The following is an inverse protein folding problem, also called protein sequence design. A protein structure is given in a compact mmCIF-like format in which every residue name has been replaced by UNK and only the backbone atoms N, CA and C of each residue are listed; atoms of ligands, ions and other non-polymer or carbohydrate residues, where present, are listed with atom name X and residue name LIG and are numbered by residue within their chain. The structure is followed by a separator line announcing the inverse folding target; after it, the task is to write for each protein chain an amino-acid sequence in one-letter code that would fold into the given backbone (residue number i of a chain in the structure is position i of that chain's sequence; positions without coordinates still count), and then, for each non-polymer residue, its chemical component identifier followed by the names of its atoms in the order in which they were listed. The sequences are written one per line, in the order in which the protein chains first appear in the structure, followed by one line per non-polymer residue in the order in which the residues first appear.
data_IF_384521454498
#
_entry.id   IF_384521454498
#
_cell.length_a   1.000
_cell.length_b   1.000
_cell.length_c   1.000
_cell.angle_alpha   90.00
_cell.angle_beta   90.00
_cell.angle_gamma   90.00
#
_symmetry.space_group_name_H-M   'P 1'
#
loop_
_entity.id
_entity.type
_entity.pdbx_description
1 polymer ?
#
# COMPACT_ATOMS: atom_id res chain seq x y z
N UNK A 1 -17.80 -12.85 -41.08
CA UNK A 1 -17.99 -12.43 -40.11
C UNK A 1 -17.94 -13.34 -38.66
N UNK A 2 -16.94 -13.32 -37.65
CA UNK A 2 -17.20 -14.31 -36.92
C UNK A 2 -18.39 -14.09 -35.86
N UNK A 3 -19.79 -15.15 -35.58
CA UNK A 3 -20.45 -14.67 -34.65
C UNK A 3 -19.95 -14.64 -33.70
N UNK A 4 -20.27 -13.32 -32.51
CA UNK A 4 -19.95 -13.22 -31.42
C UNK A 4 -21.03 -13.85 -30.71
N UNK A 5 -20.54 -14.53 -29.75
CA UNK A 5 -21.74 -15.78 -28.90
C UNK A 5 -22.11 -14.89 -27.92
N UNK A 6 -23.54 -15.14 -28.02
CA UNK A 6 -24.03 -14.32 -26.46
C UNK A 6 -23.58 -14.61 -25.32
N UNK A 7 -22.29 -15.42 -24.85
CA UNK A 7 -21.26 -15.50 -23.76
C UNK A 7 -20.56 -14.45 -23.59
N UNK A 8 -19.62 -13.91 -25.09
CA UNK A 8 -18.91 -12.83 -24.86
C UNK A 8 -20.14 -11.36 -24.18
N UNK A 9 -20.96 -11.29 -25.12
CA UNK A 9 -21.47 -9.75 -24.63
C UNK A 9 -21.87 -9.87 -23.45
N UNK A 10 -22.77 -10.83 -22.63
CA UNK A 10 -22.97 -10.75 -21.23
C UNK A 10 -21.72 -10.26 -20.22
N UNK A 11 -20.57 -11.76 -20.79
CA UNK A 11 -18.86 -11.09 -20.20
C UNK A 11 -18.77 -9.67 -20.24
N UNK A 12 -18.51 -8.84 -21.27
CA UNK A 12 -18.62 -8.02 -21.58
C UNK A 12 -19.00 -6.45 -21.21
N UNK A 13 -20.64 -6.83 -20.91
CA UNK A 13 -21.41 -5.93 -19.77
C UNK A 13 -21.23 -6.31 -18.13
N UNK A 14 -20.88 -7.19 -17.73
CA UNK A 14 -20.70 -8.15 -16.76
C UNK A 14 -19.42 -6.95 -16.36
N UNK A 15 -18.06 -6.99 -16.99
CA UNK A 15 -17.09 -6.16 -16.70
C UNK A 15 -17.24 -4.86 -17.05
N UNK A 16 -17.93 -4.25 -17.99
CA UNK A 16 -18.49 -2.70 -17.97
C UNK A 16 -19.14 -2.57 -16.40
N UNK A 17 -20.05 -3.15 -15.93
CA UNK A 17 -20.77 -2.59 -14.78
C UNK A 17 -20.07 -2.96 -13.14
N UNK A 18 -18.77 -4.04 -13.26
CA UNK A 18 -17.88 -3.86 -12.31
C UNK A 18 -16.81 -2.75 -12.51
N UNK A 19 -16.51 -2.25 -13.80
CA UNK A 19 -16.04 -1.13 -13.84
C UNK A 19 -16.45 0.27 -13.70
N UNK A 20 -17.57 0.73 -14.10
CA UNK A 20 -18.26 1.25 -13.36
C UNK A 20 -18.43 1.38 -11.92
N UNK A 21 -19.13 0.44 -11.20
CA UNK A 21 -18.61 0.55 -9.80
C UNK A 21 -17.73 0.94 -9.21
N UNK A 22 -16.45 0.42 -9.72
CA UNK A 22 -15.21 0.75 -8.98
C UNK A 22 -15.30 1.98 -9.16
N UNK A 23 -14.97 2.76 -10.41
CA UNK A 23 -15.08 4.23 -10.74
C UNK A 23 -16.43 4.77 -9.74
N UNK A 24 -17.11 4.53 -9.68
CA UNK A 24 -17.98 5.26 -8.37
C UNK A 24 -17.85 5.34 -7.48
N UNK A 25 -17.35 3.87 -6.44
CA UNK A 25 -16.25 3.76 -5.38
C UNK A 25 -14.98 4.34 -5.54
N UNK A 26 -14.07 4.46 -6.23
CA UNK A 26 -12.99 5.63 -6.30
C UNK A 26 -13.26 7.24 -6.31
N UNK A 27 -14.43 7.50 -7.34
CA UNK A 27 -15.07 8.83 -7.05
C UNK A 27 -15.52 9.14 -5.61
N UNK A 28 -16.85 8.33 -4.82
CA UNK A 28 -16.70 8.35 -3.44
C UNK A 28 -15.84 8.93 -2.70
N UNK A 29 -14.35 7.55 -2.20
CA UNK A 29 -13.29 8.09 -1.99
C UNK A 29 -12.61 8.89 -1.93
N UNK A 30 -12.67 9.61 -3.13
CA UNK A 30 -12.03 10.74 -3.85
C UNK A 30 -12.66 12.08 -3.00
N UNK A 31 -14.06 12.15 -2.99
CA UNK A 31 -14.81 13.16 -2.45
C UNK A 31 -14.78 13.05 -0.79
N UNK A 32 -14.46 12.00 -0.02
CA UNK A 32 -13.82 11.89 1.00
C UNK A 32 -12.76 12.19 1.49
N UNK A 33 -11.63 12.14 0.80
CA UNK A 33 -10.59 12.57 1.00
C UNK A 33 -10.44 14.17 0.51
N UNK A 34 -10.41 14.72 -0.50
CA UNK A 34 -10.75 16.26 -0.11
C UNK A 34 -11.66 16.78 0.55
N UNK A 35 -12.85 16.68 1.38
CA UNK A 35 -13.19 16.68 2.35
C UNK A 35 -12.84 16.92 3.46
N UNK A 36 -12.16 15.35 3.94
CA UNK A 36 -11.44 15.00 5.22
C UNK A 36 -9.93 15.59 5.37
N UNK A 37 -8.92 15.33 4.43
CA UNK A 37 -7.70 15.33 4.24
C UNK A 37 -7.19 16.95 3.78
N UNK A 38 -8.23 17.53 2.96
CA UNK A 38 -7.73 18.80 1.99
C UNK A 38 -7.54 20.03 2.71
N UNK A 39 -8.44 20.35 3.93
CA UNK A 39 -7.84 20.90 4.89
C UNK A 39 -6.82 21.21 5.35
N UNK A 40 -6.23 20.36 5.41
CA UNK A 40 -4.64 20.50 5.51
C UNK A 40 -4.05 20.84 4.30
N UNK A 41 -3.98 22.20 3.85
CA UNK A 41 -3.54 22.70 2.08
C UNK A 41 -2.12 22.12 2.33
N UNK A 42 -0.98 22.07 2.81
CA UNK A 42 0.11 21.02 2.54
C UNK A 42 -0.13 19.81 2.07
N UNK A 43 -0.95 19.09 2.68
CA UNK A 43 -1.38 17.72 2.09
C UNK A 43 -2.01 17.76 0.92
N UNK A 44 -3.53 18.58 1.00
CA UNK A 44 -3.39 18.62 -0.55
C UNK A 44 -2.90 19.46 -1.67
N UNK A 45 -1.77 19.75 -1.61
CA UNK A 45 -0.72 20.30 -2.71
C UNK A 45 -0.03 18.96 -2.91
N UNK A 46 0.25 17.94 -1.72
CA UNK A 46 1.42 16.99 -1.71
C UNK A 46 0.32 15.95 -2.76
N UNK A 47 -1.06 15.72 -2.12
CA UNK A 47 -1.72 14.86 -3.04
C UNK A 47 -2.59 15.51 -4.57
N UNK A 48 -1.99 16.54 -4.73
CA UNK A 48 -2.71 17.06 -6.34
C UNK A 48 -1.29 17.04 -7.17
N UNK A 49 -0.42 17.21 -6.74
CA UNK A 49 0.84 17.03 -7.11
C UNK A 49 0.81 15.49 -7.40
N UNK A 50 0.98 14.30 -6.31
CA UNK A 50 0.53 12.45 -6.87
C UNK A 50 -0.36 12.92 -8.17
N UNK A 51 -1.52 13.69 -8.11
CA UNK A 51 -2.46 13.03 -9.19
C UNK A 51 -1.75 13.67 -10.52
N UNK A 52 -1.02 14.84 -10.69
CA UNK A 52 -1.02 15.62 -12.00
C UNK A 52 0.14 14.63 -12.17
N UNK A 53 0.97 14.14 -11.78
CA UNK A 53 2.20 13.55 -12.07
C UNK A 53 1.97 11.80 -12.87
N UNK A 54 1.17 11.58 -12.09
CA UNK A 54 0.19 9.99 -12.84
C UNK A 54 -0.79 10.46 -13.54
N UNK A 55 -0.89 11.49 -14.13
CA UNK A 55 -2.70 11.64 -14.94
C UNK A 55 -2.46 11.45 -16.36
N UNK A 56 -1.40 11.13 -17.13
CA UNK A 56 -1.06 10.27 -18.09
C UNK A 56 -0.02 9.40 -18.52
N UNK A 57 0.53 8.83 -17.00
CA UNK A 57 0.94 7.37 -16.75
C UNK A 57 0.81 6.92 -15.58
N UNK A 58 -0.36 6.42 -15.59
CA UNK A 58 -0.92 5.80 -14.30
C UNK A 58 -0.21 4.60 -13.67
N UNK A 59 -0.32 4.60 -12.67
CA UNK A 59 0.10 4.11 -11.80
C UNK A 59 0.41 2.51 -12.10
N UNK A 60 -0.42 1.62 -11.97
CA UNK A 60 -1.01 0.32 -12.90
C UNK A 60 -0.28 0.20 -13.95
N UNK A 61 -0.41 1.13 -14.90
CA UNK A 61 1.29 1.02 -16.36
C UNK A 61 2.39 0.91 -16.34
N UNK A 62 2.51 2.01 -14.77
CA UNK A 62 4.42 2.18 -14.49
C UNK A 62 4.93 1.03 -14.17
N UNK A 63 3.98 -0.01 -12.98
CA UNK A 63 4.03 -0.86 -12.18
C UNK A 63 4.29 -2.15 -13.48
N UNK A 64 3.04 -1.82 -13.99
CA UNK A 64 3.28 -3.10 -15.19
C UNK A 64 4.08 -3.13 -16.32
N UNK A 65 4.64 -1.73 -16.51
CA UNK A 65 6.09 -1.81 -17.57
C UNK A 65 7.24 -2.57 -17.07
N UNK A 66 7.51 -1.79 -15.65
CA UNK A 66 8.62 -2.44 -14.89
C UNK A 66 8.68 -3.99 -14.85
N UNK A 67 7.04 -4.55 -14.46
CA UNK A 67 7.95 -6.12 -14.19
C UNK A 67 7.01 -7.26 -15.49
N UNK A 68 6.71 -6.37 -16.73
CA UNK A 68 6.54 -6.84 -17.90
C UNK A 68 7.85 -8.00 -18.26
N UNK A 69 9.27 -7.21 -18.34
CA UNK A 69 10.07 -7.80 -18.58
C UNK A 69 11.15 -9.06 -17.60
N UNK A 70 10.18 -9.22 -16.96
CA UNK A 70 9.99 -9.75 -15.26
C UNK A 70 9.78 -10.91 -15.00
N UNK A 71 9.99 -12.44 -15.19
CA UNK A 71 9.44 -13.56 -14.66
C UNK A 71 7.78 -13.28 -14.17
N UNK A 72 8.35 -12.20 -12.93
CA UNK A 72 7.36 -12.57 -11.16
C UNK A 72 5.92 -11.34 -11.75
N UNK A 73 5.35 -11.43 -12.91
CA UNK A 73 5.19 -10.01 -13.28
C UNK A 73 3.34 -9.85 -12.39
N UNK A 74 2.95 -11.06 -11.99
CA UNK A 74 1.68 -11.14 -11.18
C UNK A 74 1.60 -11.05 -10.04
N UNK A 75 2.92 -11.50 -9.02
CA UNK A 75 3.05 -11.28 -7.74
C UNK A 75 2.96 -9.84 -7.39
N UNK A 76 3.75 -9.22 -7.92
CA UNK A 76 3.47 -7.41 -7.87
C UNK A 76 2.86 -6.48 -8.56
N UNK A 77 1.64 -7.15 -8.63
CA UNK A 77 0.60 -6.31 -8.97
C UNK A 77 0.07 -4.62 -8.09
N UNK A 78 0.62 -3.67 -8.97
CA UNK A 78 0.42 -2.50 -8.34
C UNK A 78 -1.30 -2.56 -7.32
N UNK A 79 -1.35 -1.93 -6.06
CA UNK A 79 -2.53 -1.68 -5.40
C UNK A 79 -2.55 -0.27 -4.58
N UNK A 80 -3.23 0.37 -3.84
CA UNK A 80 -3.17 1.29 -2.77
C UNK A 80 -4.36 0.84 -2.00
N UNK A 81 -4.01 1.27 -0.64
CA UNK A 81 -5.12 1.62 0.49
C UNK A 81 -5.43 2.75 -0.10
N UNK A 82 -6.72 2.82 0.21
CA UNK A 82 -7.60 3.59 0.22
C UNK A 82 -7.46 4.86 1.48
N UNK A 83 -7.08 6.00 1.42
CA UNK A 83 -6.68 6.79 2.25
C UNK A 83 -7.61 6.57 3.92
N UNK A 84 -8.92 6.49 3.79
CA UNK A 84 -9.86 6.52 4.62
C UNK A 84 -9.61 5.37 5.63
N UNK A 85 -9.26 4.16 4.84
CA UNK A 85 -9.15 2.41 5.26
C UNK A 85 -7.82 3.06 6.55
N UNK A 86 -6.58 3.58 5.40
CA UNK A 86 -5.82 3.79 6.41
C UNK A 86 -5.90 4.60 7.54
N UNK A 87 -6.53 5.37 7.31
CA UNK A 87 -7.14 6.25 8.81
C UNK A 87 -7.64 5.22 9.94
N UNK A 88 -8.69 4.42 9.53
CA UNK A 88 -9.00 3.39 10.22
C UNK A 88 -7.69 2.79 10.74
N UNK A 89 -6.85 2.13 10.17
CA UNK A 89 -5.39 0.98 10.15
C UNK A 89 -4.81 1.75 11.02
N UNK A 90 -4.52 3.40 10.89
CA UNK A 90 -3.47 3.97 11.68
C UNK A 90 -3.87 4.18 13.39
N UNK A 91 -5.37 4.22 12.93
CA UNK A 91 -5.67 4.60 14.23
C UNK A 91 -5.64 3.34 15.13
N UNK A 92 -6.16 2.11 14.76
CA UNK A 92 -6.42 0.56 15.02
C UNK A 92 -4.96 0.08 15.61
N UNK A 93 -3.84 0.06 14.85
CA UNK A 93 -2.62 -0.23 14.94
C UNK A 93 -2.12 1.39 15.98
N UNK A 94 -2.51 1.73 16.29
CA UNK A 94 -2.12 2.97 17.39
C UNK A 94 -0.65 3.83 16.90
N UNK A 95 -0.68 4.35 15.34
CA UNK A 95 0.52 4.84 14.87
C UNK A 95 0.85 5.91 15.48
N UNK A 96 1.74 6.30 15.94
CA UNK A 96 1.97 7.88 16.25
C UNK A 96 3.43 8.41 16.38
N UNK A 97 3.65 9.80 16.41
CA UNK A 97 4.91 10.54 16.15
C UNK A 97 6.02 9.99 16.57
N UNK A 98 5.85 9.12 17.79
CA UNK A 98 7.40 8.05 18.08
C UNK A 98 7.58 7.03 16.87
N UNK A 99 6.80 6.66 16.05
CA UNK A 99 6.83 5.59 15.36
C UNK A 99 8.04 5.62 14.16
N UNK A 100 8.62 4.77 13.93
CA UNK A 100 9.25 4.66 12.09
C UNK A 100 8.37 3.62 11.90
N UNK A 101 7.59 3.97 10.86
CA UNK A 101 6.44 3.31 9.91
C UNK A 101 7.48 3.07 8.79
N UNK A 102 7.81 1.52 8.26
CA UNK A 102 8.78 1.00 7.24
C UNK A 102 7.47 0.32 6.10
N UNK A 103 6.89 0.70 5.01
CA UNK A 103 5.87 0.56 4.48
C UNK A 103 7.00 -0.40 3.74
N UNK A 104 6.42 -1.41 2.99
CA UNK A 104 6.92 -2.59 2.11
C UNK A 104 5.87 -2.83 0.58
N UNK A 105 6.63 -2.11 -0.55
CA UNK A 105 5.95 -1.68 -1.44
C UNK A 105 4.64 -0.50 -1.78
N UNK A 106 5.54 0.16 -1.80
CA UNK A 106 5.51 1.90 -0.84
C UNK A 106 4.37 2.61 -2.49
N UNK A 107 4.85 1.98 -3.62
CA UNK A 107 4.21 2.56 -4.48
C UNK A 107 4.50 3.55 -4.99
N UNK A 108 3.79 4.60 -5.61
CA UNK A 108 3.54 6.09 -5.39
C UNK A 108 3.94 6.80 -4.41
N UNK A 109 3.41 6.31 -3.12
CA UNK A 109 4.36 6.80 -1.81
C UNK A 109 2.68 7.66 -1.43
N UNK A 110 2.05 7.34 -1.64
CA UNK A 110 0.59 8.42 -1.19
C UNK A 110 0.02 8.17 0.07
N UNK A 111 0.25 6.75 0.48
CA UNK A 111 0.27 6.27 2.06
C UNK A 111 1.09 6.92 2.94
N UNK A 112 2.45 6.84 2.85
CA UNK A 112 3.58 7.09 3.20
C UNK A 112 3.98 8.60 3.45
N UNK A 113 2.87 9.35 2.35
CA UNK A 113 3.03 10.93 2.79
C UNK A 113 1.46 11.20 3.55
N UNK A 114 0.60 10.45 3.91
CA UNK A 114 -0.51 10.66 4.00
C UNK A 114 0.09 10.40 5.61
N UNK A 115 0.89 8.89 6.00
CA UNK A 115 0.99 8.80 7.65
C UNK A 115 2.04 9.87 8.59
N UNK A 116 2.83 10.14 7.38
CA UNK A 116 4.10 11.28 7.69
C UNK A 116 3.12 12.72 8.29
N UNK A 117 1.96 12.65 7.53
CA UNK A 117 1.04 14.29 7.96
C UNK A 117 0.65 13.99 8.80
N UNK A 118 -0.43 12.98 9.56
CA UNK A 118 -1.35 12.79 10.08
C UNK A 118 -1.39 12.08 11.12
N UNK A 119 -0.04 11.84 11.55
CA UNK A 119 -0.05 10.30 12.77
C UNK A 119 1.30 11.42 12.95
N UNK A 120 2.05 12.27 12.18
CA UNK A 120 3.53 12.75 12.77
C UNK A 120 4.78 11.81 12.95
N UNK A 121 4.31 10.23 12.27
CA UNK A 121 5.64 9.88 12.40
C UNK A 121 6.44 9.51 11.49
N UNK A 122 8.01 9.21 11.67
CA UNK A 122 8.96 8.52 10.52
C UNK A 122 8.51 7.63 9.32
N UNK A 123 8.23 7.78 8.20
CA UNK A 123 8.52 6.79 7.12
C UNK A 123 9.26 6.19 6.39
N UNK A 124 9.54 5.44 5.90
CA UNK A 124 10.40 4.91 5.20
C UNK A 124 9.75 3.79 4.01
N UNK A 125 9.31 4.63 2.83
CA UNK A 125 8.82 4.11 1.98
C UNK A 125 9.66 2.95 0.92
N UNK A 126 9.23 1.75 0.99
CA UNK A 126 10.59 0.78 -0.04
C UNK A 126 9.82 0.44 -1.13
N UNK A 127 10.55 0.57 -2.36
CA UNK A 127 9.44 -0.01 -3.61
C UNK A 127 11.20 -0.42 -4.83
N UNK A 128 10.24 -1.42 -5.78
CA UNK A 128 11.37 -1.64 -6.41
C UNK A 128 11.39 -0.63 -8.01
N UNK A 129 10.19 -0.53 -8.17
CA UNK A 129 9.77 0.33 -9.17
C UNK A 129 10.36 1.68 -9.00
N UNK A 130 11.36 1.91 -9.95
CA UNK A 130 12.24 3.66 -10.24
C UNK A 130 11.11 4.88 -10.05
N UNK A 131 10.21 4.64 -11.73
CA UNK A 131 9.55 5.60 -11.33
C UNK A 131 8.46 5.92 -10.42
N UNK A 132 8.55 5.15 -9.50
CA UNK A 132 7.59 5.55 -7.81
C UNK A 132 8.24 6.01 -7.30
N UNK A 133 9.38 6.35 -7.07
CA UNK A 133 10.36 6.34 -6.06
C UNK A 133 10.83 7.82 -6.40
N UNK A 134 11.43 7.91 -7.92
CA UNK A 134 12.06 9.10 -8.04
C UNK A 134 10.97 10.43 -8.25
N UNK A 135 9.19 10.05 -9.00
CA UNK A 135 8.53 11.08 -8.76
C UNK A 135 8.34 11.24 -7.18
N UNK A 136 8.19 10.19 -6.23
CA UNK A 136 8.14 10.74 -4.87
C UNK A 136 9.03 11.44 -3.96
N UNK A 137 10.06 11.30 -4.23
CA UNK A 137 11.48 12.07 -3.82
C UNK A 137 11.26 13.45 -4.56
N UNK A 138 10.86 13.29 -5.49
CA UNK A 138 11.04 14.69 -6.25
C UNK A 138 9.78 15.24 -5.51
N UNK A 139 8.39 15.04 -5.24
CA UNK A 139 8.05 15.87 -4.25
C UNK A 139 8.45 15.84 -2.80
N UNK A 140 8.52 15.54 -2.39
CA UNK A 140 9.33 15.11 -0.77
C UNK A 140 10.28 16.52 -0.47
N UNK A 141 11.49 16.41 -1.94
CA UNK A 141 12.27 17.80 -2.07
C UNK A 141 11.53 18.80 -2.22
N UNK A 142 10.44 18.84 -3.41
CA UNK A 142 10.12 20.50 -3.56
C UNK A 142 9.33 21.13 -2.76
N UNK A 143 8.84 20.45 -1.74
CA UNK A 143 7.90 20.67 -0.59
C UNK A 143 8.33 20.42 0.58
N UNK A 144 10.09 20.35 0.78
CA UNK A 144 11.28 20.07 1.59
C UNK A 144 10.07 19.44 3.04
N UNK A 145 9.23 17.95 2.71
CA UNK A 145 8.73 17.29 3.62
C UNK A 145 9.73 16.60 4.42
N UNK A 146 10.14 16.53 5.94
CA UNK A 146 11.08 15.92 6.72
C UNK A 146 10.20 14.84 7.34
N UNK A 147 11.56 13.94 7.79
CA UNK A 147 10.88 12.45 8.34
C UNK A 147 10.11 12.03 7.65
N UNK A 148 10.15 11.66 6.33
CA UNK A 148 9.74 10.90 5.32
C UNK A 148 10.97 10.23 4.44
N UNK A 149 11.15 9.59 4.03
CA UNK A 149 12.16 8.66 3.23
C UNK A 149 11.63 7.79 2.27
N UNK A 150 12.25 7.75 0.71
CA UNK A 150 11.72 6.84 -0.24
C UNK A 150 13.02 6.35 -0.40
N UNK A 151 13.03 4.77 -1.00
CA UNK A 151 14.30 3.88 -1.10
C UNK A 151 14.02 3.24 -2.37
N UNK A 152 14.55 3.01 -3.49
CA UNK A 152 14.20 2.08 -4.25
C UNK A 152 15.26 0.84 -3.80
N UNK A 153 14.46 0.04 -3.48
CA UNK A 153 14.76 -1.11 -2.63
C UNK A 153 14.11 -2.38 -2.99
N UNK A 154 14.43 -3.51 -2.86
CA UNK A 154 13.70 -4.37 -2.28
C UNK A 154 13.79 -4.91 -1.39
N UNK A 155 12.37 -4.98 -0.70
CA UNK A 155 11.98 -5.15 0.86
C UNK A 155 12.35 -6.14 1.30
N UNK A 156 12.31 -7.56 0.62
CA UNK A 156 13.58 -8.62 1.15
C UNK A 156 15.04 -8.58 1.03
N UNK A 157 15.35 -7.71 0.94
CA UNK A 157 16.50 -7.40 1.04
C UNK A 157 17.15 -6.30 1.85
N UNK A 158 16.52 -5.40 2.54
CA UNK A 158 15.98 -4.34 3.28
C UNK A 158 16.14 -4.20 4.61
N UNK A 159 17.50 -3.47 5.00
CA UNK A 159 17.17 -3.62 6.80
C UNK A 159 15.81 -2.75 7.05
N UNK A 160 14.76 -3.58 7.81
CA UNK A 160 13.94 -3.21 8.72
C UNK A 160 14.39 -3.21 10.15
N UNK A 161 15.30 -3.96 10.70
CA UNK A 161 15.51 -3.92 12.24
C UNK A 161 14.99 -2.72 13.44
N UNK A 162 14.72 -1.44 12.37
CA UNK A 162 14.79 -0.45 13.15
C UNK A 162 13.50 0.57 13.06
N UNK A 163 12.25 -0.27 12.71
CA UNK A 163 10.74 -0.39 12.41
C UNK A 163 10.18 -0.49 13.91
N UNK A 164 9.28 0.49 14.24
CA UNK A 164 8.13 -0.13 15.11
C UNK A 164 7.06 -0.39 14.64
N UNK A 165 6.80 0.17 13.44
CA UNK A 165 5.91 -0.46 12.50
C UNK A 165 6.50 -1.33 11.24
N UNK A 166 5.59 -2.01 10.81
CA UNK A 166 5.93 -2.54 9.46
C UNK A 166 4.53 -2.51 9.16
N UNK A 167 4.10 -1.82 7.46
CA UNK A 167 3.03 -1.44 6.80
C UNK A 167 2.98 -2.55 5.75
N UNK A 168 2.54 -3.72 5.46
CA UNK A 168 2.41 -4.35 3.81
C UNK A 168 0.83 -4.74 3.57
N UNK A 169 0.81 -4.20 2.33
CA UNK A 169 -0.81 -4.55 1.53
C UNK A 169 -0.46 -5.34 0.60
N UNK A 170 0.41 -5.79 0.15
CA UNK A 170 0.99 -7.04 -0.59
C UNK A 170 -0.22 -8.43 -0.60
N UNK A 171 -1.39 -8.16 -0.82
CA UNK A 171 -2.34 -9.13 -1.33
C UNK A 171 -2.26 -9.84 -2.14
N UNK A 172 -1.49 -10.00 -3.43
CA UNK A 172 -1.40 -10.42 -4.09
C UNK A 172 0.25 -11.41 -4.22
N UNK A 173 0.92 -11.44 -3.24
CA UNK A 173 2.25 -12.36 -2.44
C UNK A 173 2.10 -13.44 -2.77
N UNK A 174 3.30 -14.19 -3.13
CA UNK A 174 2.90 -15.62 -3.53
C UNK A 174 3.62 -16.39 -1.59
N UNK A 175 3.13 -16.96 -1.50
CA UNK A 175 3.46 -17.92 -0.10
C UNK A 175 4.82 -18.04 0.58
N UNK A 176 5.70 -18.27 -0.94
CA UNK A 176 7.62 -18.75 -1.24
C UNK A 176 7.77 -16.65 -0.47
N UNK A 177 7.33 -15.84 -1.38
CA UNK A 177 7.98 -14.94 -0.96
C UNK A 177 7.23 -13.92 0.60
N UNK A 178 6.36 -14.42 1.08
CA UNK A 178 5.70 -14.51 2.47
C UNK A 178 6.71 -14.89 3.48
N UNK A 179 7.15 -16.56 3.28
CA UNK A 179 7.95 -17.28 4.17
C UNK A 179 9.16 -16.49 3.97
N UNK A 180 10.05 -16.05 2.91
CA UNK A 180 11.06 -15.38 2.62
C UNK A 180 11.37 -13.84 3.50
N UNK A 181 10.10 -13.12 3.53
CA UNK A 181 9.96 -11.74 3.83
C UNK A 181 9.58 -12.35 6.07
N UNK A 182 9.09 -13.36 6.15
CA UNK A 182 8.71 -14.03 7.88
C UNK A 182 9.83 -14.08 8.73
N UNK A 183 11.51 -14.42 7.93
CA UNK A 183 12.75 -14.76 7.85
C UNK A 183 13.44 -13.42 8.11
N UNK A 184 13.16 -12.63 7.53
CA UNK A 184 13.55 -11.07 7.98
C UNK A 184 12.96 -10.19 8.89
N UNK A 185 11.69 -10.63 8.96
CA UNK A 185 11.28 -10.35 9.87
C UNK A 185 11.20 -10.71 11.53
N UNK A 186 11.66 -11.51 11.76
CA UNK A 186 12.53 -12.36 12.60
C UNK A 186 13.27 -11.69 13.29
N UNK A 187 14.14 -11.22 12.67
CA UNK A 187 14.77 -10.09 13.50
C UNK A 187 14.77 -8.72 13.71
N UNK A 188 13.31 -8.28 13.80
CA UNK A 188 12.71 -7.27 14.12
C UNK A 188 12.76 -7.52 16.15
N UNK A 189 12.44 -6.27 16.21
CA UNK A 189 12.83 -6.03 17.87
C UNK A 189 11.28 -6.44 18.55
N UNK A 190 11.68 -6.82 19.58
CA UNK A 190 10.18 -7.71 20.27
C UNK A 190 8.82 -6.36 20.39
N UNK A 191 7.59 -6.51 20.15
CA UNK A 191 7.07 -5.02 20.17
C UNK A 191 6.64 -4.79 19.03
N UNK A 192 7.47 -4.83 17.92
CA UNK A 192 7.30 -4.02 16.41
C UNK A 192 5.83 -4.70 16.43
N UNK A 193 4.90 -4.05 15.96
CA UNK A 193 3.96 -3.82 15.30
C UNK A 193 4.02 -3.95 13.58
N UNK A 194 2.93 -5.51 13.18
CA UNK A 194 3.20 -5.67 11.52
C UNK A 194 2.12 -5.70 11.09
N UNK A 195 1.68 -4.89 10.41
CA UNK A 195 -0.13 -4.64 9.72
C UNK A 195 0.21 -5.85 8.31
N UNK A 196 -0.77 -6.50 8.13
CA UNK A 196 -0.94 -6.69 6.94
C UNK A 196 -2.33 -6.79 6.77
N UNK A 197 -2.83 -7.08 5.02
CA UNK A 197 -3.73 -7.07 4.51
C UNK A 197 -4.67 -8.33 4.09
N UNK A 198 -5.45 -9.15 4.07
CA UNK A 198 -6.12 -10.37 3.78
C UNK A 198 -5.47 -11.39 4.12
N UNK A 199 -4.65 -11.64 4.87
CA UNK A 199 -3.86 -12.26 5.49
C UNK A 199 -3.00 -12.15 6.78
N UNK A 200 -2.36 -12.89 7.73
CA UNK A 200 -1.59 -12.94 8.99
C UNK A 200 -0.97 -13.76 9.08
N UNK A 201 0.08 -13.02 9.13
CA UNK A 201 1.98 -13.79 8.94
C UNK A 201 1.74 -15.49 9.82
N UNK A 202 0.94 -15.44 10.46
CA UNK A 202 0.84 -16.60 11.21
C UNK A 202 0.41 -17.87 10.89
N UNK A 203 -0.58 -17.59 9.50
CA UNK A 203 -0.35 -18.94 8.15
C UNK A 203 0.45 -19.72 7.32
N UNK A 204 1.65 -18.67 7.89
CA UNK A 204 2.41 -19.19 7.21
C UNK A 204 3.88 -19.20 8.04
N UNK A 205 4.04 -19.58 8.73
CA UNK A 205 4.82 -19.97 10.10
C UNK A 205 4.40 -21.03 11.13
N UNK A 206 5.02 -21.80 11.46
CA UNK A 206 4.49 -23.13 12.70
C UNK A 206 5.24 -22.15 14.08
N UNK A 207 6.00 -21.06 13.94
CA UNK A 207 7.14 -20.71 14.76
C UNK A 207 6.31 -19.83 15.52
N UNK A 208 5.89 -19.55 17.02
CA UNK A 208 5.15 -18.69 17.06
C UNK A 208 5.57 -17.18 17.73
N UNK A 209 6.18 -16.65 16.76
CA UNK A 209 6.89 -15.96 15.83
C UNK A 209 6.08 -14.70 16.66
N UNK A 210 5.04 -14.26 15.77
CA UNK A 210 4.26 -13.33 15.95
C UNK A 210 2.49 -13.66 16.87
N UNK A 211 1.76 -12.93 17.17
CA UNK A 211 1.00 -12.45 17.78
C UNK A 211 0.01 -11.77 16.82
N UNK A 212 -1.71 -11.73 16.69
CA UNK A 212 -2.03 -11.45 16.26
C UNK A 212 -3.02 -10.63 17.52
N UNK A 213 -2.72 -9.37 17.66
CA UNK A 213 -3.15 -8.41 18.39
C UNK A 213 -4.43 -8.05 17.71
N UNK A 214 -4.92 -7.55 16.57
CA UNK A 214 -6.38 -7.07 16.35
C UNK A 214 -6.45 -8.00 15.03
N UNK A 215 -7.97 -8.13 14.36
CA UNK A 215 -8.51 -8.33 13.35
C UNK A 215 -9.50 -8.00 13.36
N UNK A 216 -9.77 -7.21 11.92
CA UNK A 216 -10.75 -6.22 11.43
C UNK A 216 -11.21 -6.41 10.13
N UNK A 217 -12.31 -5.74 9.67
CA UNK A 217 -12.67 -5.71 8.40
C UNK A 217 -12.51 -4.94 7.86
N UNK A 218 -12.27 -4.03 7.02
CA UNK A 218 -12.08 -2.24 6.41
C UNK A 218 -12.54 -2.59 4.64
N UNK A 219 -12.39 -1.59 4.02
CA UNK A 219 -13.21 -1.34 3.05
C UNK A 219 -12.14 -0.64 2.11
N UNK A 220 -12.13 -1.40 1.15
CA UNK A 220 -11.02 -1.45 0.06
C UNK A 220 -11.78 -1.01 -1.39
N UNK A 221 -11.00 -0.40 -2.60
CA UNK A 221 -11.29 0.15 -3.74
C UNK A 221 -12.40 -1.43 -4.28
N UNK A 222 -11.54 -2.90 -4.14
CA UNK A 222 -11.96 -4.11 -4.71
C UNK A 222 -12.76 -4.71 -4.06
N UNK A 223 -13.38 -4.52 -2.48
CA UNK A 223 -14.19 -4.95 -1.95
C UNK A 223 -14.08 -4.31 -0.24
N UNK A 224 -14.19 -5.73 0.48
CA UNK A 224 -13.66 -5.81 2.21
C UNK A 224 -12.66 -6.94 2.11
N UNK A 225 -11.91 -6.17 3.65
CA UNK A 225 -11.04 -7.73 3.28
C UNK A 225 -10.44 -7.14 5.17
N UNK A 226 -9.99 -8.42 5.54
CA UNK A 226 -9.31 -7.94 6.70
C UNK A 226 -8.18 -8.27 6.89
N UNK A 227 -7.79 -6.36 7.77
CA UNK A 227 -6.65 -6.09 8.38
C UNK A 227 -6.25 -6.82 9.66
N UNK A 228 -4.88 -7.18 9.37
CA UNK A 228 -4.29 -8.06 10.59
C UNK A 228 -3.31 -6.86 11.17
N UNK A 229 -3.32 -6.76 12.62
CA UNK A 229 -2.80 -6.10 13.14
C UNK A 229 -1.69 -7.28 14.18
N UNK A 230 -0.89 -7.34 14.11
CA UNK A 230 -0.10 -8.39 14.56
C UNK A 230 1.38 -7.74 15.47
N UNK A 231 2.34 -8.94 16.47
CA UNK A 231 3.29 -8.33 17.24
C UNK A 231 4.34 -9.22 17.07
N UNK A 232 5.75 -8.68 16.97
CA UNK A 232 6.59 -9.65 16.84
C UNK A 232 6.96 -9.57 18.61
N UNK A 233 7.08 -11.09 18.94
CA UNK A 233 7.38 -11.84 19.99
C UNK A 233 8.94 -11.76 20.46
#
# INVERSE_FOLDING_TARGET
MPKIEGKDVKEYLTLLSVNLVVKVKNLREYVKVIYRYYRKLSYAVVDSSLLLMYLFDNPFTVSRRYFSCRSDSEEYIYGETPLTTLEIISKEARIHSQDLVIELGCGRGRTCFWLQKFTGCRVVGLDMVPDFILRAKRIQHKLKITHLEFKQENFLLADLTKASVIYLYGTCLEDQTIKRLIEQLKQLAPGTRIITISYPLTDYTEEPIFEIMKRFSAPFTWGKADVYIQIKK
#
